data_IF_053273478878
#
_entry.id   IF_053273478878
#
_cell.length_a   1.000
_cell.length_b   1.000
_cell.length_c   1.000
_cell.angle_alpha   90.00
_cell.angle_beta   90.00
_cell.angle_gamma   90.00
#
_symmetry.space_group_name_H-M   'P 1'
#
loop_
_entity.id
_entity.type
_entity.pdbx_description
1 polymer ?
#
# COMPACT_ATOMS: atom_id res chain seq x y z
N UNK A 1 -3.81 34.15 29.80
CA UNK A 1 -2.98 33.15 29.51
C UNK A 1 -3.57 32.75 27.80
N UNK A 2 -2.65 32.21 27.26
CA UNK A 2 -2.72 31.93 25.83
C UNK A 2 -3.72 30.89 25.85
N UNK A 3 -4.73 31.35 25.06
CA UNK A 3 -5.74 29.79 24.14
C UNK A 3 -4.72 28.93 23.44
N UNK A 4 -4.85 27.71 23.95
CA UNK A 4 -4.09 26.55 23.38
C UNK A 4 -5.20 25.37 22.83
N UNK A 5 -5.95 25.92 21.56
CA UNK A 5 -6.67 25.38 20.66
C UNK A 5 -6.10 25.16 19.66
N UNK A 6 -4.65 24.35 19.86
CA UNK A 6 -4.11 24.46 18.16
C UNK A 6 -4.86 23.31 17.25
N UNK A 7 -5.94 23.73 16.30
CA UNK A 7 -6.26 23.00 15.43
C UNK A 7 -5.21 21.91 15.54
N UNK A 8 -6.17 20.67 15.11
CA UNK A 8 -5.91 19.30 14.53
C UNK A 8 -5.70 19.46 12.84
N UNK A 9 -4.60 19.89 12.25
CA UNK A 9 -4.38 19.52 10.78
C UNK A 9 -4.57 18.34 10.55
N UNK A 10 -6.15 17.82 10.33
CA UNK A 10 -6.64 16.67 10.02
C UNK A 10 -6.97 16.39 8.15
N UNK A 11 -7.52 17.48 7.41
CA UNK A 11 -7.18 17.40 6.30
C UNK A 11 -6.07 16.50 4.98
N UNK A 12 -4.74 16.31 5.73
CA UNK A 12 -3.61 17.02 4.80
C UNK A 12 -3.49 15.00 4.47
N UNK A 13 -3.65 13.91 5.61
CA UNK A 13 -3.21 12.96 5.77
C UNK A 13 -3.93 11.58 5.04
N UNK A 14 -5.28 12.28 4.82
CA UNK A 14 -6.77 11.68 3.78
C UNK A 14 -6.44 11.55 2.60
N UNK A 15 -5.82 12.71 2.26
CA UNK A 15 -5.69 13.02 0.80
C UNK A 15 -4.72 12.39 0.03
N UNK A 16 -3.27 12.20 0.98
CA UNK A 16 -1.90 11.73 1.00
C UNK A 16 -2.77 10.11 0.61
N UNK A 17 -3.43 9.42 1.83
CA UNK A 17 -4.03 7.92 1.91
C UNK A 17 -4.20 7.86 0.50
N UNK A 18 -5.33 8.72 -0.17
CA UNK A 18 -6.09 8.39 -1.76
C UNK A 18 -5.13 8.62 -2.70
N UNK A 19 -4.22 9.35 -2.69
CA UNK A 19 -3.27 9.49 -3.79
C UNK A 19 -2.04 8.14 -3.91
N UNK A 20 -1.86 7.42 -2.41
CA UNK A 20 -1.10 6.47 -2.57
C UNK A 20 -1.17 5.50 -2.42
N UNK A 21 -2.88 4.88 -2.24
CA UNK A 21 -3.19 3.92 -2.18
C UNK A 21 -4.12 3.23 -2.81
N UNK A 22 -5.24 4.37 -3.41
CA UNK A 22 -6.88 4.45 -4.12
C UNK A 22 -6.55 5.19 -4.97
N UNK A 23 -5.76 4.49 -5.77
CA UNK A 23 -5.25 4.86 -7.47
C UNK A 23 -5.42 3.42 -8.37
N UNK A 24 -6.00 3.47 -9.62
CA UNK A 24 -5.98 2.32 -10.30
C UNK A 24 -4.56 2.21 -11.38
N UNK A 25 -4.30 1.16 -11.37
CA UNK A 25 -2.85 0.78 -11.90
C UNK A 25 -2.75 0.59 -13.53
N UNK A 26 -1.57 0.63 -14.30
CA UNK A 26 -1.69 -0.33 -15.55
C UNK A 26 -1.44 -1.61 -15.33
N UNK A 27 -1.24 -2.44 -13.72
CA UNK A 27 -1.04 -3.78 -13.85
C UNK A 27 -2.58 -4.31 -13.78
N UNK A 28 -1.94 -5.41 -14.42
CA UNK A 28 -3.28 -6.34 -14.92
C UNK A 28 -3.00 -7.54 -14.03
N UNK A 29 -3.53 -8.17 -13.32
CA UNK A 29 -3.66 -9.38 -12.65
C UNK A 29 -3.41 -10.43 -13.24
N UNK A 30 -4.04 -10.50 -14.41
CA UNK A 30 -3.57 -11.61 -15.40
C UNK A 30 -2.13 -11.71 -15.74
N UNK A 31 -1.47 -10.68 -15.31
CA UNK A 31 -0.10 -10.41 -16.00
C UNK A 31 1.09 -10.88 -14.61
N UNK A 32 0.49 -10.97 -13.65
CA UNK A 32 1.20 -11.44 -12.14
C UNK A 32 1.06 -12.14 -12.14
N UNK A 33 1.95 -12.75 -10.85
CA UNK A 33 1.65 -14.21 -10.51
C UNK A 33 0.90 -14.46 -9.14
N UNK A 34 0.22 -15.29 -8.58
CA UNK A 34 -1.15 -15.44 -6.82
C UNK A 34 -0.36 -15.23 -6.43
N UNK A 35 -0.51 -15.05 -5.20
CA UNK A 35 -0.08 -15.42 -3.85
C UNK A 35 -1.54 -15.64 -2.85
N UNK A 36 -1.29 -16.34 -2.27
CA UNK A 36 -2.25 -16.52 -0.63
C UNK A 36 -1.80 -15.18 0.16
N UNK A 37 -3.51 -14.89 0.41
CA UNK A 37 -3.25 -13.50 1.56
C UNK A 37 -4.01 -14.40 2.60
N UNK A 38 -4.32 -13.77 3.60
CA UNK A 38 -5.29 -14.72 4.61
C UNK A 38 -6.84 -14.24 4.45
N UNK A 39 -7.64 -14.46 4.91
CA UNK A 39 -9.36 -14.68 4.19
C UNK A 39 -9.44 -13.67 5.12
N UNK A 40 -8.93 -12.87 6.51
CA UNK A 40 -8.87 -11.68 6.91
C UNK A 40 -8.96 -10.55 5.95
N UNK A 41 -7.72 -10.66 5.77
CA UNK A 41 -6.83 -9.62 4.36
C UNK A 41 -7.62 -9.59 3.73
N UNK A 42 -7.78 -10.86 2.76
CA UNK A 42 -8.85 -11.09 1.47
C UNK A 42 -10.08 -9.92 1.83
N UNK A 43 -10.96 -10.16 2.94
CA UNK A 43 -12.22 -9.20 3.29
C UNK A 43 -11.91 -7.41 3.36
N UNK A 44 -10.69 -7.75 4.11
CA UNK A 44 -10.66 -6.15 4.46
C UNK A 44 -10.49 -5.14 2.93
N UNK A 45 -9.37 -5.81 2.10
CA UNK A 45 -9.00 -5.22 0.84
C UNK A 45 -10.34 -4.79 0.16
N UNK A 46 -10.72 -5.88 -0.24
CA UNK A 46 -12.59 -6.22 -0.22
C UNK A 46 -13.29 -4.75 -0.32
N UNK A 47 -13.68 -5.22 1.05
CA UNK A 47 -14.22 -3.68 1.23
C UNK A 47 -13.71 -2.58 1.46
N UNK A 48 -12.45 -2.08 1.38
CA UNK A 48 -11.84 -1.05 1.31
C UNK A 48 -11.70 -0.52 -0.30
N UNK A 49 -12.12 -1.53 -1.25
CA UNK A 49 -12.34 -1.31 -2.44
C UNK A 49 -13.47 -0.89 -2.66
N UNK A 50 -14.27 -1.17 -2.82
CA UNK A 50 -15.94 -1.69 -2.99
C UNK A 50 -15.76 -0.19 -2.76
N UNK A 51 -15.79 0.31 -0.92
CA UNK A 51 -16.18 1.53 -0.45
C UNK A 51 -15.71 2.59 -1.16
N UNK A 52 -14.70 2.36 -1.47
CA UNK A 52 -13.53 4.24 -1.15
C UNK A 52 -13.06 4.10 -3.19
N UNK A 53 -13.20 2.70 -3.97
CA UNK A 53 -12.63 3.07 -4.78
C UNK A 53 -13.52 3.08 -6.14
N UNK A 54 -14.78 3.64 -5.61
CA UNK A 54 -15.76 4.14 -6.51
C UNK A 54 -15.60 3.12 -7.83
N UNK A 55 -15.66 2.14 -7.87
CA UNK A 55 -15.19 0.74 -9.05
C UNK A 55 -14.59 1.03 -9.73
N UNK A 56 -13.57 1.68 -9.74
CA UNK A 56 -12.04 2.29 -10.31
C UNK A 56 -11.18 1.50 -9.73
N UNK A 57 -11.37 0.71 -8.90
CA UNK A 57 -9.88 0.46 -8.34
C UNK A 57 -10.21 -0.98 -8.28
N UNK A 58 -9.02 -1.84 -8.18
CA UNK A 58 -9.32 -3.73 -7.85
C UNK A 58 -8.63 -3.44 -6.70
N UNK A 59 -8.77 -4.93 -6.26
CA UNK A 59 -7.62 -5.43 -5.20
C UNK A 59 -6.22 -5.51 -5.43
N UNK A 60 -6.01 -6.01 -6.88
CA UNK A 60 -5.12 -5.94 -7.13
C UNK A 60 -4.45 -4.53 -7.52
N UNK A 61 -5.09 -3.34 -8.30
CA UNK A 61 -4.25 -2.17 -7.64
C UNK A 61 -3.98 -2.07 -6.42
N UNK A 62 -4.99 -1.68 -5.50
CA UNK A 62 -4.69 -1.78 -4.00
C UNK A 62 -3.39 -2.25 -3.03
N UNK A 63 -3.22 -4.12 -3.68
CA UNK A 63 -2.04 -4.39 -3.37
C UNK A 63 -1.21 -3.78 -4.08
N UNK A 64 -1.09 -3.80 -5.23
CA UNK A 64 0.21 -3.12 -5.77
C UNK A 64 0.80 -1.63 -5.49
N UNK A 65 0.20 -0.91 -5.61
CA UNK A 65 0.40 0.67 -4.45
C UNK A 65 0.97 0.12 -3.45
N UNK A 66 0.12 -0.60 -2.27
CA UNK A 66 0.56 -0.93 -1.07
C UNK A 66 2.31 -1.15 -0.77
N UNK A 67 2.20 -2.42 -2.05
CA UNK A 67 3.64 -3.22 -2.18
C UNK A 67 4.77 -1.67 -3.14
N UNK A 68 4.18 -1.05 -4.13
CA UNK A 68 4.89 0.06 -4.58
C UNK A 68 5.18 1.23 -3.48
N UNK A 69 4.80 1.25 -2.52
CA UNK A 69 4.77 2.68 -1.21
C UNK A 69 6.00 1.95 -0.26
N UNK A 70 5.30 0.71 0.08
CA UNK A 70 6.17 -0.05 0.58
C UNK A 70 7.77 -0.31 0.01
N UNK A 71 8.47 -0.97 -0.93
CA UNK A 71 9.58 -0.54 -1.52
C UNK A 71 10.61 0.59 -1.76
N UNK A 72 9.52 1.34 -2.08
CA UNK A 72 10.00 2.99 -2.39
C UNK A 72 10.37 3.02 -0.76
N UNK A 73 9.60 3.08 0.48
CA UNK A 73 10.07 3.45 1.82
C UNK A 73 11.26 2.50 2.45
N UNK A 74 11.07 1.44 1.83
CA UNK A 74 12.29 0.26 2.72
C UNK A 74 13.02 -0.04 1.22
N UNK A 75 13.49 0.13 0.16
CA UNK A 75 13.94 -0.74 -0.80
C UNK A 75 15.54 -0.59 -0.48
N UNK A 76 16.08 0.30 0.60
CA UNK A 76 17.52 0.07 0.65
C UNK A 76 17.91 -0.61 1.92
N UNK A 77 16.67 -0.51 2.72
CA UNK A 77 16.71 -1.79 4.02
C UNK A 77 17.14 -3.23 3.58
N UNK A 78 16.06 -3.19 2.45
CA UNK A 78 16.06 -4.68 2.04
C UNK A 78 17.10 -5.05 0.93
N UNK A 79 17.48 -3.89 0.25
CA UNK A 79 19.08 -4.43 -0.21
C UNK A 79 20.25 -4.45 0.85
N UNK A 80 20.18 -3.60 2.09
CA UNK A 80 21.15 -4.04 2.48
C UNK A 80 21.58 -5.38 3.32
N UNK A 81 20.31 -5.93 3.91
CA UNK A 81 19.68 -7.13 4.34
C UNK A 81 20.15 -8.17 3.11
N UNK A 82 20.14 -7.94 1.76
CA UNK A 82 20.36 -8.56 0.91
C UNK A 82 21.86 -9.16 0.35
N UNK A 83 22.78 -7.85 0.87
CA UNK A 83 24.38 -8.24 1.19
C UNK A 83 24.64 -9.20 2.27
N UNK A 84 24.00 -8.89 3.27
CA UNK A 84 24.49 -9.40 4.20
C UNK A 84 23.89 -10.80 4.29
N UNK A 85 22.71 -11.14 3.76
CA UNK A 85 22.51 -12.48 3.29
C UNK A 85 24.17 -13.43 3.09
N UNK A 86 23.79 -14.42 3.12
CA UNK A 86 24.92 -15.63 2.91
C UNK A 86 24.70 -15.91 1.61
N UNK A 87 25.75 -16.11 0.55
CA UNK A 87 25.82 -16.27 -0.51
C UNK A 87 25.47 -18.24 -0.89
N UNK A 88 25.00 -18.50 -0.10
CA UNK A 88 25.00 -20.21 -0.04
C UNK A 88 23.81 -19.94 -0.73
N UNK A 89 23.67 -20.52 -1.80
CA UNK A 89 22.33 -21.04 -2.86
C UNK A 89 22.20 -20.13 -4.24
N UNK A 90 22.76 -19.49 -4.45
CA UNK A 90 22.72 -19.24 -6.15
C UNK A 90 23.64 -19.91 -6.83
#
# INVERSE_FOLDING_TARGET
MKNLFKKKKQPDCIGEYKSNFLQPTEFLARNGKTVYISEEFHQNISRIVFMLGNGKITISDYLYNVLKQHFQDRGDDIKTLFKEAPKTFL
#
